data_IF_105664638928
#
_entry.id   IF_105664638928
#
_cell.length_a   1.000
_cell.length_b   1.000
_cell.length_c   1.000
_cell.angle_alpha   90.00
_cell.angle_beta   90.00
_cell.angle_gamma   90.00
#
_symmetry.space_group_name_H-M   'P 1'
#
loop_
_entity.id
_entity.type
_entity.pdbx_description
1 polymer ?
#
# COMPACT_ATOMS: atom_id res chain seq x y z
N UNK A 1 -59.16 2.29 1.63
CA UNK A 1 -59.50 3.04 2.86
C UNK A 1 -59.97 4.50 2.73
N UNK A 2 -59.18 4.83 2.18
CA UNK A 2 -58.73 6.40 1.89
C UNK A 2 -60.00 6.73 0.80
N UNK A 3 -60.83 6.03 0.37
CA UNK A 3 -61.87 6.80 -1.03
C UNK A 3 -62.59 6.77 0.29
N UNK A 4 -63.35 6.06 0.92
CA UNK A 4 -64.75 5.93 1.81
C UNK A 4 -64.35 7.10 2.48
N UNK A 5 -63.57 7.85 3.16
CA UNK A 5 -63.40 8.66 3.87
C UNK A 5 -63.53 10.13 2.91
N UNK A 6 -63.48 10.02 1.76
CA UNK A 6 -63.39 11.13 0.72
C UNK A 6 -64.88 11.58 0.66
N UNK A 7 -66.18 10.09 0.44
CA UNK A 7 -66.97 10.73 -0.32
C UNK A 7 -68.11 11.00 0.90
N UNK A 8 -67.43 10.10 1.89
CA UNK A 8 -69.03 10.34 3.16
C UNK A 8 -68.26 10.62 4.43
N UNK A 9 -67.22 11.87 4.40
CA UNK A 9 -66.82 12.11 5.58
C UNK A 9 -67.45 13.19 5.93
N UNK A 10 -67.81 13.74 5.14
CA UNK A 10 -68.95 15.13 5.21
C UNK A 10 -70.18 14.98 6.06
N UNK A 11 -70.53 13.57 5.70
CA UNK A 11 -72.24 13.06 6.54
C UNK A 11 -71.97 12.24 7.25
N UNK A 12 -70.34 12.01 7.75
CA UNK A 12 -70.20 11.28 9.54
C UNK A 12 -70.24 12.22 9.80
N UNK A 13 -69.21 13.39 9.82
CA UNK A 13 -68.89 14.71 10.62
C UNK A 13 -70.47 15.59 11.14
N UNK A 14 -71.32 15.21 10.03
CA UNK A 14 -72.65 16.23 9.99
C UNK A 14 -73.67 14.95 11.03
N UNK A 15 -73.46 13.42 10.91
CA UNK A 15 -73.79 12.81 11.56
C UNK A 15 -73.75 12.86 13.10
N UNK A 16 -72.15 12.75 13.31
CA UNK A 16 -71.26 13.40 14.50
C UNK A 16 -72.00 14.36 14.96
N UNK A 17 -72.11 15.50 14.51
CA UNK A 17 -72.61 16.93 14.96
C UNK A 17 -74.27 17.10 15.45
N UNK A 18 -75.01 16.17 14.11
CA UNK A 18 -75.91 16.31 14.80
C UNK A 18 -76.21 15.47 15.97
N UNK A 19 -76.02 14.37 16.26
CA UNK A 19 -75.89 13.49 17.82
C UNK A 19 -75.35 14.15 18.73
N UNK A 20 -74.20 15.28 18.54
CA UNK A 20 -74.01 15.94 19.92
C UNK A 20 -74.57 17.26 19.91
N UNK A 21 -75.63 18.11 19.16
CA UNK A 21 -76.78 18.66 18.87
C UNK A 21 -77.87 17.90 20.19
N UNK A 22 -78.30 17.27 19.58
CA UNK A 22 -79.01 16.48 20.55
C UNK A 22 -78.95 15.94 21.72
N UNK A 23 -77.29 15.24 22.07
CA UNK A 23 -77.30 15.15 23.12
C UNK A 23 -77.04 16.09 23.62
N UNK A 24 -77.59 17.80 23.42
CA UNK A 24 -77.07 18.90 23.81
C UNK A 24 -78.31 19.48 24.51
N UNK A 25 -79.11 18.93 23.46
CA UNK A 25 -80.79 19.65 23.69
C UNK A 25 -81.12 18.70 24.70
N UNK A 26 -81.08 17.37 24.74
CA UNK A 26 -81.37 16.45 25.99
C UNK A 26 -81.03 16.88 27.16
N UNK A 27 -79.64 17.01 27.17
CA UNK A 27 -79.49 17.47 28.31
C UNK A 27 -80.01 18.98 29.20
N UNK A 28 -80.66 19.94 28.12
CA UNK A 28 -80.97 21.05 28.16
C UNK A 28 -82.28 20.79 29.29
N UNK A 29 -83.16 19.76 28.55
CA UNK A 29 -84.21 19.28 28.91
C UNK A 29 -84.74 18.70 30.20
N UNK A 30 -83.75 17.68 30.64
CA UNK A 30 -84.02 16.74 31.56
C UNK A 30 -83.14 17.74 32.92
N UNK A 31 -83.72 17.86 33.69
CA UNK A 31 -83.20 18.34 34.97
C UNK A 31 -83.31 17.61 36.15
N UNK A 32 -82.61 15.94 35.81
CA UNK A 32 -82.52 14.95 37.13
C UNK A 32 -81.46 14.68 36.61
N UNK A 33 -80.10 14.99 37.79
CA UNK A 33 -78.86 15.24 37.69
C UNK A 33 -77.70 13.67 37.87
N UNK A 34 -78.64 12.49 37.95
CA UNK A 34 -77.70 11.58 38.61
C UNK A 34 -77.78 10.03 37.48
N UNK A 35 -78.63 10.28 36.36
CA UNK A 35 -78.60 9.65 35.46
C UNK A 35 -77.71 9.72 34.41
N UNK A 36 -77.27 11.18 34.03
CA UNK A 36 -76.36 11.54 33.26
C UNK A 36 -74.97 11.33 33.40
N UNK A 37 -74.52 11.51 34.57
CA UNK A 37 -72.63 11.20 34.71
C UNK A 37 -72.44 9.81 34.80
N UNK A 38 -73.42 9.21 34.57
CA UNK A 38 -72.79 7.53 34.41
C UNK A 38 -72.81 6.88 32.94
N UNK A 39 -73.89 7.83 32.13
CA UNK A 39 -74.08 7.66 30.81
C UNK A 39 -72.46 8.60 29.51
N UNK A 40 -72.76 9.86 30.63
CA UNK A 40 -71.30 10.31 29.63
C UNK A 40 -69.79 9.70 30.17
N UNK A 41 -69.98 9.02 31.29
CA UNK A 41 -68.82 8.01 31.57
C UNK A 41 -68.56 7.06 30.81
N UNK A 42 -69.55 6.35 30.36
CA UNK A 42 -69.50 5.08 29.62
C UNK A 42 -69.07 5.43 28.00
N UNK A 43 -69.91 7.00 27.56
CA UNK A 43 -69.54 7.23 26.27
C UNK A 43 -68.32 7.96 25.95
N UNK A 44 -67.82 8.62 26.84
CA UNK A 44 -66.35 8.82 26.95
C UNK A 44 -64.88 8.13 26.91
N UNK A 45 -65.57 7.13 27.48
CA UNK A 45 -64.55 5.98 27.81
C UNK A 45 -63.54 5.03 26.56
N UNK A 46 -64.67 5.39 25.79
CA UNK A 46 -63.80 4.95 24.33
C UNK A 46 -63.24 5.95 23.66
N UNK A 47 -63.67 7.01 23.22
CA UNK A 47 -62.77 8.42 22.99
C UNK A 47 -61.46 8.59 23.79
N UNK A 48 -61.51 8.34 24.96
CA UNK A 48 -60.21 8.95 25.73
C UNK A 48 -59.54 7.81 25.47
N UNK A 49 -59.71 6.20 25.27
CA UNK A 49 -58.90 4.97 25.22
C UNK A 49 -58.42 5.31 23.72
N UNK A 50 -59.17 5.23 22.74
CA UNK A 50 -58.83 6.08 21.25
C UNK A 50 -57.88 7.02 21.18
N UNK A 51 -58.36 7.88 22.12
CA UNK A 51 -57.09 9.29 21.92
C UNK A 51 -55.72 8.95 22.73
N UNK A 52 -55.62 8.24 23.65
CA UNK A 52 -54.57 7.42 24.19
C UNK A 52 -54.07 6.84 23.25
N UNK A 53 -54.49 5.38 22.70
CA UNK A 53 -53.76 4.92 21.82
C UNK A 53 -53.38 5.46 20.60
N UNK A 54 -53.91 6.66 20.16
CA UNK A 54 -53.71 7.09 19.04
C UNK A 54 -51.92 8.46 19.31
N UNK A 55 -52.17 8.57 20.73
CA UNK A 55 -51.15 9.62 20.82
C UNK A 55 -49.71 8.73 21.49
N UNK A 56 -49.55 7.29 21.88
CA UNK A 56 -48.84 6.53 21.82
C UNK A 56 -48.40 5.94 20.92
N UNK A 57 -49.21 5.16 20.03
CA UNK A 57 -48.54 5.22 18.67
C UNK A 57 -47.80 6.31 18.03
N UNK A 58 -48.48 7.57 18.23
CA UNK A 58 -47.33 8.48 17.87
C UNK A 58 -46.29 8.95 17.92
N UNK A 59 -46.37 8.73 19.69
CA UNK A 59 -44.86 8.71 19.98
C UNK A 59 -43.77 7.67 20.29
N UNK A 60 -44.59 6.61 19.83
CA UNK A 60 -43.96 5.32 19.80
C UNK A 60 -42.87 5.76 18.14
N UNK A 61 -43.91 6.19 17.31
CA UNK A 61 -43.59 6.28 15.76
C UNK A 61 -42.37 7.92 15.54
N UNK A 62 -42.64 8.91 16.58
CA UNK A 62 -41.56 9.50 16.94
C UNK A 62 -40.47 8.85 17.38
N UNK A 63 -40.37 8.37 18.50
CA UNK A 63 -39.19 7.74 18.91
C UNK A 63 -38.15 6.71 18.01
N UNK A 64 -39.13 6.10 17.52
CA UNK A 64 -38.30 5.13 16.69
C UNK A 64 -37.55 6.32 15.28
N UNK A 65 -38.32 7.36 14.95
CA UNK A 65 -37.42 7.93 13.83
C UNK A 65 -36.00 9.18 14.48
N UNK A 66 -36.63 9.21 15.40
CA UNK A 66 -35.30 9.58 16.07
C UNK A 66 -34.30 8.87 16.71
N UNK A 67 -34.50 7.21 16.99
CA UNK A 67 -33.71 6.60 16.90
C UNK A 67 -32.59 6.34 15.47
N UNK A 68 -33.42 6.27 14.95
CA UNK A 68 -33.27 5.78 13.33
C UNK A 68 -32.26 6.93 13.05
N UNK A 69 -32.50 8.10 13.29
CA UNK A 69 -31.60 9.00 12.67
C UNK A 69 -30.73 9.13 13.52
N UNK A 70 -30.62 9.42 14.64
CA UNK A 70 -29.29 9.39 15.63
C UNK A 70 -28.40 8.10 15.20
N UNK A 71 -29.30 6.36 15.15
CA UNK A 71 -28.34 5.79 14.92
C UNK A 71 -27.62 6.05 13.11
N UNK A 72 -27.97 6.65 12.16
CA UNK A 72 -27.12 6.95 11.01
C UNK A 72 -26.34 8.10 10.94
N UNK A 73 -26.34 8.81 12.18
CA UNK A 73 -25.39 9.72 12.42
C UNK A 73 -24.47 9.55 13.35
N UNK A 74 -24.46 8.43 14.05
CA UNK A 74 -23.78 7.42 14.61
C UNK A 74 -22.60 6.45 13.62
N UNK A 75 -23.57 5.68 12.76
CA UNK A 75 -22.72 5.31 11.73
C UNK A 75 -21.83 5.56 10.75
N UNK A 76 -22.33 7.36 10.64
CA UNK A 76 -22.14 8.09 9.09
C UNK A 76 -20.58 8.55 9.97
N UNK A 77 -20.42 8.73 11.48
CA UNK A 77 -19.70 9.37 12.41
C UNK A 77 -18.63 8.20 12.62
N UNK A 78 -18.80 7.13 12.83
CA UNK A 78 -18.38 6.34 12.91
C UNK A 78 -17.15 5.53 11.69
N UNK A 79 -17.93 5.68 10.45
CA UNK A 79 -17.28 5.33 9.74
C UNK A 79 -16.15 6.71 8.86
N UNK A 80 -16.39 8.10 9.57
CA UNK A 80 -15.19 8.89 9.05
C UNK A 80 -14.47 8.69 10.40
N UNK A 81 -14.45 8.34 11.18
CA UNK A 81 -13.50 8.11 11.92
C UNK A 81 -12.44 6.92 11.99
N UNK A 82 -13.12 5.60 11.13
CA UNK A 82 -12.56 4.45 10.84
C UNK A 82 -11.63 5.13 9.43
N UNK A 83 -12.48 5.85 8.78
CA UNK A 83 -11.36 6.29 7.55
C UNK A 83 -10.31 6.97 7.70
N UNK A 84 -10.28 7.95 8.78
CA UNK A 84 -9.29 8.63 9.05
C UNK A 84 -8.22 8.24 9.69
N UNK A 85 -8.69 7.06 10.71
CA UNK A 85 -7.96 6.37 11.67
C UNK A 85 -7.26 5.30 10.70
N UNK A 86 -7.28 4.97 9.52
CA UNK A 86 -7.32 3.82 8.25
C UNK A 86 -6.22 4.38 7.61
N UNK A 87 -6.07 5.75 7.48
CA UNK A 87 -5.32 7.31 6.64
C UNK A 87 -4.47 7.20 7.83
N UNK A 88 -4.41 7.64 8.64
CA UNK A 88 -3.15 7.68 10.06
C UNK A 88 -2.42 6.56 10.11
N UNK A 89 -3.28 5.54 10.42
CA UNK A 89 -2.27 3.99 9.83
C UNK A 89 -1.21 3.70 8.70
N UNK A 90 -1.91 4.26 7.90
CA UNK A 90 -1.41 3.72 6.47
C UNK A 90 -0.24 4.79 6.45
N UNK A 91 -0.14 6.36 7.22
CA UNK A 91 0.82 7.54 6.88
C UNK A 91 1.96 6.65 8.19
N UNK A 92 1.37 6.05 9.35
CA UNK A 92 2.41 5.82 10.28
C UNK A 92 3.46 4.29 9.78
N UNK A 93 2.68 3.86 9.07
CA UNK A 93 3.27 2.70 8.61
C UNK A 93 4.25 3.12 7.15
N UNK A 94 3.99 4.40 6.52
CA UNK A 94 5.02 4.82 5.54
C UNK A 94 6.10 5.46 6.21
N UNK A 95 5.90 6.33 7.41
CA UNK A 95 6.56 7.00 8.52
C UNK A 95 7.48 5.82 9.02
N UNK A 96 6.88 4.80 9.19
CA UNK A 96 7.51 3.79 9.99
C UNK A 96 8.96 2.80 8.79
N UNK A 97 8.67 2.78 7.44
CA UNK A 97 9.49 2.44 6.48
C UNK A 97 10.63 3.17 6.29
N UNK A 98 9.87 4.33 5.89
CA UNK A 98 10.78 5.74 5.90
C UNK A 98 11.98 5.67 6.86
N UNK A 99 11.93 5.51 7.94
CA UNK A 99 12.46 5.47 9.28
C UNK A 99 13.62 4.51 9.11
N UNK A 100 12.73 3.14 8.98
CA UNK A 100 13.14 1.93 8.55
C UNK A 100 14.82 2.25 7.61
N UNK A 101 14.56 2.38 6.40
CA UNK A 101 15.48 3.34 5.53
C UNK A 101 16.39 3.76 5.41
N UNK A 102 16.15 5.01 6.48
CA UNK A 102 17.32 6.11 6.85
C UNK A 102 18.05 5.65 7.65
N UNK A 103 17.51 4.71 8.53
CA UNK A 103 18.62 4.05 9.40
C UNK A 103 19.87 2.90 8.94
N UNK A 104 19.00 2.00 7.86
CA UNK A 104 19.86 1.15 6.74
C UNK A 104 21.09 2.43 6.13
N UNK A 105 20.66 3.36 5.66
CA UNK A 105 21.60 4.18 4.85
C UNK A 105 22.40 4.91 6.05
N UNK A 106 22.12 5.17 6.96
CA UNK A 106 23.49 5.44 8.38
C UNK A 106 24.06 4.73 8.42
N UNK A 107 23.40 2.90 8.76
CA UNK A 107 24.68 2.17 8.89
C UNK A 107 25.29 1.76 7.41
N UNK A 108 24.73 2.35 6.29
CA UNK A 108 26.08 1.63 5.00
C UNK A 108 26.96 3.31 4.80
N UNK A 109 26.35 4.67 5.13
CA UNK A 109 27.29 5.88 5.55
C UNK A 109 28.09 5.38 6.62
N UNK A 110 27.83 4.83 7.64
CA UNK A 110 29.18 4.59 8.72
C UNK A 110 30.08 3.32 8.79
N UNK A 111 29.70 2.15 7.62
CA UNK A 111 30.25 1.51 6.86
C UNK A 111 31.28 1.49 5.88
N UNK A 112 30.97 3.19 5.29
CA UNK A 112 31.11 3.24 3.86
C UNK A 112 31.09 4.69 3.96
N UNK A 113 32.49 5.25 4.49
CA UNK A 113 32.63 6.58 5.01
C UNK A 113 33.35 7.36 3.26
N UNK A 114 33.66 6.66 2.39
CA UNK A 114 34.38 7.06 1.36
C UNK A 114 32.90 7.15 0.11
N UNK A 115 31.77 6.69 0.59
CA UNK A 115 31.04 7.01 -0.45
C UNK A 115 29.87 8.29 -0.05
N UNK A 116 29.33 8.93 -0.95
CA UNK A 116 28.04 9.74 -1.18
C UNK A 116 27.21 9.18 -1.46
N UNK A 117 25.66 8.78 -0.87
CA UNK A 117 24.73 8.59 -1.51
C UNK A 117 23.52 8.83 -1.55
N UNK A 118 22.91 8.96 -2.83
CA UNK A 118 22.03 9.28 -3.43
C UNK A 118 20.41 8.86 -3.41
N UNK A 119 19.13 8.65 -2.15
CA UNK A 119 18.26 7.64 -2.01
C UNK A 119 17.21 8.14 -3.18
N UNK A 120 16.85 7.24 -3.92
CA UNK A 120 15.87 7.14 -5.16
C UNK A 120 15.29 5.92 -5.01
N UNK A 121 13.92 6.01 -5.60
CA UNK A 121 12.73 5.34 -5.38
C UNK A 121 12.84 4.66 -7.39
N UNK A 122 12.21 3.41 -6.90
CA UNK A 122 12.46 2.75 -8.66
C UNK A 122 11.01 2.76 -8.99
N UNK A 123 10.91 3.28 -10.28
CA UNK A 123 9.75 3.71 -11.05
C UNK A 123 8.65 2.64 -11.53
N UNK A 124 9.81 1.68 -12.11
CA UNK A 124 9.58 0.66 -13.24
C UNK A 124 10.46 -0.18 -13.03
N UNK A 125 10.13 -1.32 -13.46
CA UNK A 125 11.07 -2.73 -13.63
C UNK A 125 11.04 -3.07 -15.08
N UNK A 126 11.59 -2.44 -15.97
CA UNK A 126 12.19 -3.18 -17.83
C UNK A 126 12.39 -4.60 -17.56
N UNK A 127 11.82 -5.61 -17.76
CA UNK A 127 12.04 -6.74 -18.49
C UNK A 127 11.89 -7.61 -19.56
N UNK A 128 12.75 -7.88 -20.53
CA UNK A 128 12.87 -8.44 -21.51
C UNK A 128 14.01 -9.29 -21.82
N UNK A 129 13.35 -10.07 -22.96
CA UNK A 129 14.21 -11.54 -23.25
C UNK A 129 15.83 -11.17 -23.57
N UNK A 130 16.07 -9.60 -23.30
CA UNK A 130 17.66 -9.21 -23.86
C UNK A 130 18.14 -7.85 -22.81
N UNK A 131 17.42 -7.36 -21.87
CA UNK A 131 17.58 -6.61 -21.20
C UNK A 131 17.15 -6.65 -19.88
N UNK A 132 17.56 -6.42 -18.50
CA UNK A 132 16.95 -5.88 -17.02
C UNK A 132 17.81 -4.23 -16.85
N UNK A 133 16.38 -3.96 -16.98
CA UNK A 133 16.82 -2.63 -16.25
C UNK A 133 15.91 -1.94 -15.51
N UNK A 134 16.06 -0.92 -14.75
CA UNK A 134 15.54 -0.05 -13.30
C UNK A 134 14.79 1.53 -13.64
N UNK A 135 14.06 1.90 -13.68
CA UNK A 135 13.82 3.13 -14.09
C UNK A 135 13.42 3.96 -12.38
N UNK A 136 14.55 5.18 -12.13
CA UNK A 136 14.67 5.69 -11.01
C UNK A 136 13.98 6.99 -11.32
N UNK A 137 13.38 7.32 -10.06
CA UNK A 137 12.48 8.97 -10.21
C UNK A 137 13.55 10.09 -9.14
N UNK A 138 14.80 10.04 -10.09
CA UNK A 138 16.15 11.47 -9.85
C UNK A 138 16.64 11.14 -11.18
N UNK A 139 17.59 12.01 -11.52
CA UNK A 139 18.43 12.30 -12.33
C UNK A 139 19.58 13.19 -11.69
N UNK A 140 19.49 13.84 -13.06
CA UNK A 140 20.79 15.27 -12.94
C UNK A 140 20.27 15.88 -11.59
N UNK A 141 19.29 16.01 -11.43
CA UNK A 141 18.65 16.93 -9.95
C UNK A 141 19.19 16.74 -8.95
N UNK A 142 19.59 15.65 -8.63
CA UNK A 142 20.49 14.73 -7.43
C UNK A 142 21.92 14.63 -7.97
N UNK A 143 22.47 15.47 -8.55
CA UNK A 143 23.89 15.24 -9.03
C UNK A 143 24.28 13.61 -9.60
N UNK A 144 22.96 12.90 -10.01
CA UNK A 144 23.32 11.60 -10.50
C UNK A 144 23.75 11.65 -12.16
N UNK A 145 24.90 10.68 -11.88
CA UNK A 145 25.84 11.08 -13.53
C UNK A 145 25.35 9.59 -14.68
N UNK A 146 25.71 9.30 -15.55
CA UNK A 146 26.06 7.42 -15.95
C UNK A 146 27.69 7.10 -15.59
N UNK A 147 27.39 5.80 -15.42
CA UNK A 147 28.29 5.13 -14.63
C UNK A 147 28.29 5.38 -13.09
N UNK A 148 27.40 5.99 -12.46
CA UNK A 148 26.99 5.75 -11.16
C UNK A 148 26.84 4.44 -10.66
N UNK A 149 27.53 4.04 -9.18
CA UNK A 149 27.28 2.53 -9.52
C UNK A 149 25.70 2.60 -7.88
N UNK A 150 24.64 1.63 -8.61
CA UNK A 150 23.64 1.37 -7.61
C UNK A 150 23.75 0.42 -6.80
N UNK A 151 23.25 0.66 -5.62
CA UNK A 151 23.07 -0.70 -4.56
C UNK A 151 22.03 -0.56 -3.99
N UNK A 152 21.61 -1.73 -2.79
CA UNK A 152 20.32 -1.80 -2.52
C UNK A 152 20.62 -1.37 -0.57
N UNK A 153 19.46 -1.63 -0.07
CA UNK A 153 19.98 -0.90 1.38
C UNK A 153 20.46 -1.49 1.96
N UNK A 154 20.89 -2.90 2.02
CA UNK A 154 21.86 -3.90 2.09
C UNK A 154 23.10 -3.43 1.93
N UNK A 155 23.30 -2.57 1.05
CA UNK A 155 24.67 -2.73 0.09
C UNK A 155 25.08 -3.53 -1.03
N UNK A 156 24.43 -3.74 -1.33
CA UNK A 156 24.43 -5.03 -2.73
C UNK A 156 24.13 -4.38 -3.75
N UNK A 157 25.37 -4.90 -4.91
CA UNK A 157 25.39 -3.94 -5.84
C UNK A 157 23.81 -4.27 -6.86
N UNK A 158 23.63 -3.72 -7.36
CA UNK A 158 22.09 -3.71 -8.04
C UNK A 158 22.32 -3.61 -9.86
N UNK A 159 23.31 -2.21 -10.02
CA UNK A 159 23.41 -1.96 -11.57
C UNK A 159 24.47 -0.16 -11.64
N UNK A 160 24.64 -0.05 -12.65
CA UNK A 160 24.99 1.12 -13.03
C UNK A 160 23.75 1.96 -13.94
N UNK A 161 24.27 3.21 -13.54
CA UNK A 161 23.01 4.07 -14.35
C UNK A 161 24.02 4.27 -15.54
N UNK A 162 23.60 3.82 -17.00
CA UNK A 162 23.44 3.71 -17.77
C UNK A 162 22.85 5.08 -18.63
N UNK A 163 21.43 5.40 -18.13
CA UNK A 163 21.16 6.74 -18.61
C UNK A 163 20.39 7.71 -17.63
N UNK A 164 20.49 8.96 -18.01
CA UNK A 164 20.27 10.17 -17.48
C UNK A 164 19.61 11.04 -17.83
N UNK A 165 18.46 11.21 -17.50
CA UNK A 165 17.66 13.00 -17.25
C UNK A 165 18.04 13.38 -16.57
N UNK A 166 17.18 14.94 -16.36
CA UNK A 166 16.72 15.99 -15.43
C UNK A 166 16.59 15.15 -14.04
N UNK A 167 15.38 14.56 -14.37
CA UNK A 167 14.68 14.17 -13.04
C UNK A 167 14.25 12.27 -12.89
N UNK A 168 15.50 11.80 -14.04
CA UNK A 168 15.15 10.02 -14.19
C UNK A 168 15.88 10.08 -14.91
N UNK A 169 16.23 8.16 -14.26
CA UNK A 169 17.69 7.94 -14.82
C UNK A 169 17.21 6.04 -15.25
N UNK A 170 18.10 6.06 -15.88
CA UNK A 170 17.84 4.03 -15.99
C UNK A 170 18.76 3.32 -15.28
N UNK A 171 19.08 2.83 -14.28
CA UNK A 171 19.68 1.50 -14.57
C UNK A 171 20.14 0.19 -15.11
N UNK A 172 21.48 -0.37 -15.22
CA UNK A 172 21.26 -0.74 -16.42
C UNK A 172 21.86 -2.42 -15.28
N UNK A 173 20.83 -3.39 -15.17
CA UNK A 173 21.33 -4.03 -13.71
C UNK A 173 22.32 -4.99 -14.00
N UNK A 174 22.91 -5.86 -12.97
CA UNK A 174 24.20 -6.14 -13.08
C UNK A 174 23.96 -7.88 -13.88
N UNK A 175 22.51 -8.44 -14.10
CA UNK A 175 22.22 -9.49 -14.48
C UNK A 175 21.97 -9.34 -16.32
N UNK A 176 22.04 -8.31 -16.59
CA UNK A 176 21.72 -7.34 -18.27
C UNK A 176 22.83 -8.04 -18.67
N UNK A 177 22.61 -8.69 -19.97
CA UNK A 177 23.82 -9.19 -20.40
C UNK A 177 24.36 -8.32 -21.19
N UNK A 178 24.29 -7.10 -21.12
CA UNK A 178 25.60 -6.06 -21.53
C UNK A 178 26.21 -5.32 -20.67
N UNK A 179 25.77 -6.54 -19.42
CA UNK A 179 27.29 -6.02 -18.12
C UNK A 179 27.95 -6.67 -18.00
N UNK A 180 29.30 -6.07 -17.85
CA UNK A 180 30.36 -6.48 -17.18
C UNK A 180 31.39 -6.09 -16.48
N UNK A 181 31.69 -6.63 -15.44
CA UNK A 181 32.45 -5.86 -14.80
C UNK A 181 33.38 -6.75 -13.88
N UNK A 182 34.27 -6.07 -13.33
CA UNK A 182 35.39 -7.04 -12.96
C UNK A 182 35.23 -7.07 -11.35
N UNK A 183 35.31 -8.60 -11.14
CA UNK A 183 34.98 -9.17 -9.70
C UNK A 183 36.21 -9.52 -9.08
N UNK A 184 35.98 -10.19 -8.36
CA UNK A 184 36.98 -10.57 -7.13
C UNK A 184 36.11 -11.56 -5.95
N UNK A 185 36.66 -13.07 -5.66
CA UNK A 185 36.37 -13.75 -5.01
C UNK A 185 36.81 -13.52 -3.57
N UNK A 186 35.86 -13.07 -2.21
CA UNK A 186 36.05 -12.39 -1.09
C UNK A 186 37.30 -13.36 -0.69
N UNK A 187 36.96 -14.56 0.05
CA UNK A 187 37.64 -15.67 0.77
C UNK A 187 39.27 -15.37 -0.10
N UNK A 188 39.87 -15.67 -1.17
CA UNK A 188 40.67 -16.11 -2.19
C UNK A 188 41.96 -14.68 -2.37
N UNK A 189 40.57 -13.40 -2.74
CA UNK A 189 41.25 -12.58 -3.25
C UNK A 189 41.39 -12.40 -5.10
N UNK A 190 40.89 -13.90 -5.62
CA UNK A 190 41.14 -14.09 -6.86
C UNK A 190 40.35 -13.37 -7.64
N UNK A 191 40.60 -12.59 -9.00
CA UNK A 191 40.20 -11.80 -9.73
C UNK A 191 39.76 -12.37 -10.92
N UNK A 192 37.99 -12.51 -11.11
CA UNK A 192 37.26 -12.87 -12.42
C UNK A 192 36.23 -11.85 -13.14
N UNK A 193 35.71 -11.75 -14.01
CA UNK A 193 34.71 -11.50 -14.34
C UNK A 193 33.80 -11.94 -14.47
N UNK A 194 32.58 -10.77 -13.68
CA UNK A 194 31.09 -11.18 -13.59
C UNK A 194 30.45 -10.55 -14.89
N UNK A 195 29.57 -11.09 -15.42
CA UNK A 195 28.98 -10.85 -16.74
C UNK A 195 27.38 -11.24 -16.64
N UNK A 196 26.59 -10.47 -17.28
CA UNK A 196 25.03 -11.05 -17.55
C UNK A 196 25.45 -12.29 -18.69
N UNK A 197 24.32 -12.58 -18.47
CA UNK A 197 23.98 -14.19 -19.89
C UNK A 197 22.47 -14.46 -19.90
N UNK A 198 22.32 -14.31 -21.87
CA UNK A 198 21.51 -14.77 -21.89
C UNK A 198 20.49 -16.17 -21.45
N UNK A 199 21.14 -17.38 -20.83
CA UNK A 199 20.74 -18.03 -20.31
C UNK A 199 20.49 -18.38 -18.92
N UNK A 200 21.03 -17.19 -18.06
CA UNK A 200 21.05 -16.80 -16.95
C UNK A 200 19.48 -15.65 -16.19
N UNK A 201 20.14 -14.73 -17.23
CA UNK A 201 19.43 -13.51 -16.82
C UNK A 201 17.76 -13.89 -16.72
N UNK A 202 17.05 -15.03 -17.28
CA UNK A 202 15.85 -15.14 -17.23
C UNK A 202 15.54 -15.99 -15.51
N UNK A 203 16.60 -16.52 -15.11
CA UNK A 203 16.96 -16.88 -13.84
C UNK A 203 17.01 -15.77 -12.46
N UNK A 204 17.09 -15.01 -12.82
CA UNK A 204 17.63 -13.84 -11.78
C UNK A 204 19.36 -13.67 -11.88
N UNK A 205 20.09 -14.51 -12.58
CA UNK A 205 21.81 -15.19 -12.53
C UNK A 205 22.44 -14.38 -13.32
N UNK A 206 23.48 -14.50 -12.66
CA UNK A 206 25.17 -14.46 -14.03
C UNK A 206 25.95 -14.94 -13.47
N UNK A 207 26.75 -15.21 -14.72
CA UNK A 207 28.40 -15.64 -14.87
C UNK A 207 29.30 -15.45 -14.01
N UNK A 208 30.13 -16.11 -13.83
CA UNK A 208 31.29 -15.47 -13.64
C UNK A 208 32.27 -16.42 -14.79
N UNK A 209 33.11 -16.00 -15.66
CA UNK A 209 33.75 -15.95 -16.12
C UNK A 209 35.72 -15.88 -15.76
N UNK A 210 36.24 -16.30 -16.82
CA UNK A 210 38.17 -16.07 -16.30
C UNK A 210 38.24 -16.94 -15.04
N UNK A 211 37.85 -17.77 -14.71
CA UNK A 211 38.50 -18.45 -13.51
C UNK A 211 39.94 -19.25 -14.56
N UNK A 212 40.71 -19.62 -13.89
CA UNK A 212 42.06 -20.25 -14.04
C UNK A 212 41.83 -21.46 -13.59
N UNK A 213 42.39 -22.37 -13.78
CA UNK A 213 42.56 -24.22 -13.76
C UNK A 213 43.08 -24.19 -12.38
N UNK A 214 43.78 -23.12 -11.38
CA UNK A 214 44.11 -23.24 -10.11
C UNK A 214 43.41 -22.51 -8.69
N UNK A 215 41.73 -22.05 -9.63
CA UNK A 215 41.24 -21.05 -8.64
C UNK A 215 40.71 -22.16 -7.82
N UNK A 216 40.74 -21.65 -6.60
CA UNK A 216 39.63 -22.92 -5.18
C UNK A 216 38.63 -22.03 -5.14
N UNK A 217 37.91 -22.18 -6.66
CA UNK A 217 36.29 -21.60 -6.04
C UNK A 217 35.41 -22.38 -5.40
N UNK A 218 34.78 -22.20 -4.79
CA UNK A 218 33.93 -22.81 -3.75
C UNK A 218 31.92 -22.26 -3.81
N UNK A 219 31.41 -23.23 -3.65
CA UNK A 219 29.77 -23.06 -3.68
C UNK A 219 29.49 -22.33 -2.46
N UNK A 220 28.73 -21.69 -2.82
CA UNK A 220 28.97 -20.64 -1.44
C UNK A 220 29.49 -19.70 -1.34
N UNK A 221 31.10 -19.18 -2.20
CA UNK A 221 32.03 -17.99 -2.13
C UNK A 221 31.08 -16.84 -2.29
N UNK A 222 31.63 -15.63 -1.51
CA UNK A 222 30.79 -14.15 -1.96
C UNK A 222 32.19 -13.57 -3.19
N UNK A 223 31.33 -13.19 -3.98
CA UNK A 223 31.59 -12.59 -4.81
C UNK A 223 31.38 -10.99 -4.71
N UNK A 224 32.82 -10.25 -4.92
CA UNK A 224 32.38 -8.82 -5.10
C UNK A 224 33.50 -7.68 -6.00
N UNK A 225 32.72 -6.74 -5.99
CA UNK A 225 33.68 -5.73 -7.35
C UNK A 225 35.00 -5.75 -6.51
N UNK A 226 35.74 -5.76 -7.84
CA UNK A 226 37.66 -5.63 -7.74
C UNK A 226 38.02 -4.18 -7.63
N UNK A 227 37.02 -3.39 -8.28
CA UNK A 227 37.50 -1.97 -8.19
C UNK A 227 38.27 -1.88 -9.42
N UNK A 228 38.61 -3.33 -10.08
CA UNK A 228 39.53 -2.58 -11.02
C UNK A 228 38.68 -2.15 -12.60
N UNK A 229 39.51 -1.47 -13.31
CA UNK A 229 39.25 -0.39 -14.35
C UNK A 229 38.36 0.92 -13.62
N UNK A 230 38.03 1.29 -12.24
CA UNK A 230 37.64 2.23 -11.99
C UNK A 230 36.34 2.94 -12.51
N UNK A 231 35.31 1.92 -12.74
CA UNK A 231 33.97 1.99 -12.79
C UNK A 231 33.41 1.51 -12.11
N UNK A 232 33.51 0.27 -11.10
CA UNK A 232 33.14 0.36 -9.76
C UNK A 232 33.95 0.60 -8.79
N UNK A 233 33.54 0.85 -7.50
CA UNK A 233 34.07 0.93 -6.34
C UNK A 233 34.47 -0.56 -5.83
N UNK A 234 35.42 -0.59 -5.32
CA UNK A 234 35.48 -1.84 -4.94
C UNK A 234 35.12 -2.43 -3.69
N UNK A 235 34.30 -4.01 -3.37
CA UNK A 235 34.02 -4.36 -2.28
C UNK A 235 32.37 -4.06 -2.20
N UNK A 236 32.12 -4.21 -3.41
CA UNK A 236 30.38 -4.19 -3.39
C UNK A 236 30.07 -5.14 -3.47
N UNK A 237 29.45 -6.14 -2.53
CA UNK A 237 28.76 -7.76 -2.73
C UNK A 237 27.81 -7.74 -4.18
N UNK A 238 28.30 -8.70 -5.09
CA UNK A 238 27.74 -9.19 -6.45
C UNK A 238 26.62 -10.10 -6.02
N UNK A 239 26.96 -11.20 -5.31
CA UNK A 239 26.85 -12.41 -5.19
C UNK A 239 27.21 -13.29 -4.56
N UNK A 240 27.00 -14.25 -4.77
CA UNK A 240 27.62 -15.86 -3.95
C UNK A 240 27.37 -16.81 -5.01
N UNK A 241 28.59 -17.76 -5.11
CA UNK A 241 28.25 -19.01 -6.26
C UNK A 241 27.41 -20.12 -5.95
N UNK A 242 26.59 -20.30 -6.80
CA UNK A 242 25.68 -21.43 -6.86
C UNK A 242 26.50 -22.64 -6.78
N UNK A 243 26.57 -22.81 -8.36
CA UNK A 243 27.29 -23.62 -8.96
C UNK A 243 28.34 -23.43 -9.80
N UNK A 244 29.24 -24.77 -9.91
CA UNK A 244 30.49 -24.51 -11.20
C UNK A 244 29.91 -25.25 -11.99
N UNK A 245 30.14 -25.20 -13.16
CA UNK A 245 30.05 -25.37 -14.60
C UNK A 245 31.27 -25.25 -15.64
N UNK A 246 31.17 -26.38 -16.25
CA UNK A 246 32.18 -26.45 -17.38
C UNK A 246 31.39 -25.99 -18.74
N UNK A 247 32.37 -24.64 -19.68
CA UNK A 247 31.73 -24.52 -20.77
C UNK A 247 31.63 -25.84 -22.19
N UNK A 248 30.60 -25.24 -22.87
CA UNK A 248 30.29 -26.69 -23.87
C UNK A 248 31.98 -26.96 -24.73
N UNK A 249 32.77 -26.26 -24.76
CA UNK A 249 34.30 -26.57 -25.21
C UNK A 249 34.89 -27.29 -23.94
N UNK A 250 34.52 -27.54 -22.81
CA UNK A 250 34.72 -28.60 -21.77
C UNK A 250 36.29 -28.08 -21.53
N UNK A 251 36.66 -26.98 -21.68
CA UNK A 251 38.16 -26.28 -21.24
C UNK A 251 37.81 -25.16 -20.30
N UNK A 252 36.66 -24.45 -20.76
CA UNK A 252 36.64 -22.84 -19.95
C UNK A 252 35.45 -23.65 -18.49
N UNK A 253 35.99 -23.40 -17.52
CA UNK A 253 35.03 -23.22 -16.19
C UNK A 253 34.64 -21.90 -15.94
N UNK A 254 33.26 -21.92 -15.38
CA UNK A 254 32.39 -20.83 -14.94
C UNK A 254 32.00 -21.09 -13.92
N UNK A 255 31.30 -20.24 -12.97
CA UNK A 255 30.62 -20.43 -12.01
C UNK A 255 29.44 -19.27 -12.22
N UNK A 256 27.91 -20.59 -11.74
CA UNK A 256 26.83 -19.25 -11.92
C UNK A 256 26.45 -18.62 -10.55
N UNK A 257 26.29 -17.36 -10.63
CA UNK A 257 26.17 -16.69 -9.35
C UNK A 257 24.68 -16.14 -8.95
N UNK A 258 24.61 -16.38 -8.26
CA UNK A 258 23.10 -16.11 -7.13
C UNK A 258 23.06 -14.56 -6.32
N UNK A 259 22.56 -13.33 -7.04
CA UNK A 259 22.49 -12.32 -6.55
C UNK A 259 22.24 -12.32 -4.91
N UNK A 260 22.27 -11.30 -3.90
CA UNK A 260 21.89 -11.45 -2.60
C UNK A 260 20.67 -10.66 -2.37
N UNK A 261 20.02 -10.10 -4.02
CA UNK A 261 18.56 -9.97 -3.67
C UNK A 261 17.55 -10.10 -5.07
N UNK A 262 16.46 -9.59 -4.42
CA UNK A 262 15.68 -9.81 -5.72
C UNK A 262 14.84 -8.27 -6.12
N UNK A 263 15.34 -8.61 -7.80
CA UNK A 263 15.53 -7.84 -8.49
C UNK A 263 13.80 -6.86 -8.92
N UNK A 264 13.08 -7.63 -8.72
CA UNK A 264 11.73 -7.54 -8.84
C UNK A 264 11.44 -6.82 -7.28
N UNK A 265 11.08 -6.73 -6.57
CA UNK A 265 11.00 -6.71 -5.58
C UNK A 265 11.60 -5.40 -4.98
N UNK A 266 12.55 -4.37 -5.30
CA UNK A 266 13.28 -3.22 -5.37
C UNK A 266 12.42 -2.31 -5.70
N UNK A 267 12.16 -1.32 -4.68
CA UNK A 267 11.02 -0.24 -4.10
C UNK A 267 12.17 0.84 -4.28
N UNK A 268 13.24 1.20 -3.82
CA UNK A 268 14.15 1.62 -3.55
C UNK A 268 15.50 1.37 -3.29
N UNK A 269 16.35 2.30 -3.80
CA UNK A 269 17.75 2.26 -4.28
C UNK A 269 18.62 3.01 -4.11
N UNK A 270 20.12 2.86 -3.30
CA UNK A 270 21.34 4.08 -3.41
C UNK A 270 22.34 4.53 -4.60
N UNK A 271 21.85 5.30 -5.03
CA UNK A 271 22.81 5.60 -6.09
C UNK A 271 24.12 6.43 -5.35
N UNK A 272 26.04 5.52 -5.76
CA UNK A 272 26.66 6.28 -5.15
C UNK A 272 27.35 7.12 -6.02
N UNK A 273 27.50 8.30 -5.94
CA UNK A 273 27.45 9.73 -6.84
C UNK A 273 29.11 10.03 -6.62
N UNK A 274 29.87 9.94 -5.59
CA UNK A 274 31.48 9.75 -5.44
C UNK A 274 31.53 8.96 -4.51
N UNK A 275 32.98 8.73 -4.59
CA UNK A 275 33.71 7.86 -4.27
C UNK A 275 35.22 7.89 -4.73
N UNK A 276 36.07 7.53 -3.09
CA UNK A 276 37.39 7.52 -3.78
C UNK A 276 37.97 6.01 -4.91
N UNK A 277 38.35 6.37 -5.50
CA UNK A 277 39.32 5.72 -6.38
C UNK A 277 40.73 4.90 -5.77
N UNK A 278 40.73 3.85 -4.97
CA UNK A 278 41.82 3.36 -4.42
C UNK A 278 42.88 2.82 -5.57
N UNK A 279 43.71 3.38 -5.55
CA UNK A 279 44.60 2.80 -6.85
C UNK A 279 45.51 1.69 -6.08
#
# INVERSE_FOLDING_TARGET
>A
MKEFFRQHGLRILAVAAAVAVALSLLTYFSSTSSVLENIAGVLTYPFRAAATAVSDWAADKRQYYEDTTTLKEENAALKKEIADLRAQQRQAQADSEENKLLRELLKLQQQRRDFTFVSTAVLAHSESSWTSSLSLNHGTDQDIAVGDCVVSAEGYLVGVISEVGLNCSTVLTVIDTDTELGARIFRTGEVAVAEGDFSLMGQGKLKLSYLTSDDEVLIGDQIVTSGLGGYYPSGLVIGSVESLQTGDDGLARYAVLAPMMDFAALTEVFVITDYDIVD
#
